data_IF_192180746798
#
_entry.id   IF_192180746798
#
_cell.length_a   1.000
_cell.length_b   1.000
_cell.length_c   1.000
_cell.angle_alpha   90.00
_cell.angle_beta   90.00
_cell.angle_gamma   90.00
#
_symmetry.space_group_name_H-M   'P 1'
#
loop_
_entity.id
_entity.type
_entity.pdbx_description
1 polymer ?
#
# COMPACT_ATOMS: atom_id res chain seq x y z
N UNK A 1 17.98 -7.20 2.70
CA UNK A 1 16.38 -7.62 3.02
C UNK A 1 15.81 -7.33 1.77
N UNK A 2 14.73 -8.01 1.54
CA UNK A 2 13.46 -7.92 0.27
C UNK A 2 12.56 -7.06 0.92
N UNK A 3 12.56 -6.44 -0.40
CA UNK A 3 11.20 -5.13 -0.50
C UNK A 3 9.76 -6.14 -1.39
N UNK A 4 8.64 -6.08 -1.11
CA UNK A 4 7.56 -6.46 -1.58
C UNK A 4 7.45 -5.36 -1.91
N UNK A 5 6.74 -5.53 -3.37
CA UNK A 5 6.42 -4.11 -3.74
C UNK A 5 4.73 -4.38 -4.41
N UNK A 6 4.04 -3.87 -3.59
CA UNK A 6 2.44 -3.85 -4.34
C UNK A 6 1.80 -2.68 -5.15
N UNK A 7 2.13 -3.04 -6.64
CA UNK A 7 1.55 -1.42 -7.39
C UNK A 7 0.01 -1.23 -6.85
N UNK A 8 -0.74 -0.46 -7.60
CA UNK A 8 -1.77 0.50 -7.62
C UNK A 8 -2.60 -0.44 -8.45
N UNK A 9 -3.84 -0.23 -8.43
CA UNK A 9 -5.21 -0.88 -9.19
C UNK A 9 -4.61 -0.99 -10.71
N UNK A 10 -5.00 -2.08 -11.42
CA UNK A 10 -4.47 -1.87 -12.94
C UNK A 10 -2.87 -1.16 -13.45
N UNK A 11 -2.22 -0.90 -12.43
CA UNK A 11 -0.56 -0.60 -12.54
C UNK A 11 0.17 -1.83 -12.66
N UNK A 12 0.96 -1.49 -13.06
CA UNK A 12 2.64 -2.38 -13.49
C UNK A 12 3.90 -2.15 -13.36
N UNK A 13 4.42 -2.71 -13.00
CA UNK A 13 6.56 -1.93 -13.21
C UNK A 13 6.30 -0.65 -14.18
N UNK A 14 5.80 -0.97 -14.86
CA UNK A 14 6.22 0.10 -16.61
C UNK A 14 6.06 1.14 -16.02
N UNK A 15 5.01 1.50 -14.88
CA UNK A 15 5.14 3.17 -14.75
C UNK A 15 6.67 3.40 -13.78
N UNK A 16 7.03 4.43 -14.33
CA UNK A 16 8.87 4.82 -13.74
C UNK A 16 8.60 5.16 -12.42
N UNK A 17 8.01 5.52 -11.86
CA UNK A 17 8.19 5.57 -10.41
C UNK A 17 8.45 3.73 -9.78
N UNK A 18 7.80 3.07 -9.90
CA UNK A 18 8.26 1.75 -9.42
C UNK A 18 9.50 1.51 -9.97
N UNK A 19 10.60 1.22 -11.11
CA UNK A 19 11.47 1.61 -11.62
C UNK A 19 12.70 2.12 -10.89
N UNK A 20 12.67 3.07 -10.40
CA UNK A 20 13.31 4.28 -10.21
C UNK A 20 13.35 3.68 -8.12
N UNK A 21 11.91 3.23 -7.70
CA UNK A 21 11.93 2.66 -6.45
C UNK A 21 13.16 1.10 -6.23
N UNK A 22 12.70 0.43 -7.32
CA UNK A 22 13.36 -0.82 -7.33
C UNK A 22 14.85 -0.85 -7.25
N UNK A 23 15.05 0.34 -8.22
CA UNK A 23 16.79 0.93 -8.39
C UNK A 23 17.36 1.56 -6.72
N UNK A 24 16.14 2.44 -5.95
CA UNK A 24 16.51 2.90 -4.80
C UNK A 24 17.20 1.77 -4.01
N UNK A 25 16.09 1.11 -3.92
CA UNK A 25 16.06 -0.19 -3.00
C UNK A 25 17.25 -1.34 -3.34
N UNK A 26 17.43 -1.60 -4.19
CA UNK A 26 19.02 -2.44 -5.21
C UNK A 26 19.97 -1.80 -4.59
N UNK A 27 20.07 -0.38 -5.04
CA UNK A 27 21.39 0.35 -4.31
C UNK A 27 21.41 0.57 -2.67
N UNK A 28 20.40 0.54 -2.14
CA UNK A 28 20.16 0.51 -0.19
C UNK A 28 20.87 -1.16 -0.30
N UNK A 29 21.42 -2.00 -0.78
CA UNK A 29 20.85 -3.47 -0.63
C UNK A 29 20.20 -4.28 -0.02
N UNK A 30 18.53 -3.92 -0.98
CA UNK A 30 17.37 -4.58 -0.66
C UNK A 30 17.68 -5.31 -1.86
N UNK A 31 16.97 -7.11 -2.31
CA UNK A 31 16.53 -7.30 -3.01
C UNK A 31 15.22 -7.39 -3.35
N UNK A 32 14.01 -7.07 -4.44
CA UNK A 32 12.66 -6.41 -4.93
C UNK A 32 11.72 -7.85 -5.65
N UNK A 33 10.69 -7.45 -5.04
CA UNK A 33 9.93 -8.58 -5.85
C UNK A 33 8.56 -8.12 -5.53
N UNK A 34 8.25 -7.83 -7.02
CA UNK A 34 6.92 -7.25 -7.61
C UNK A 34 5.74 -8.27 -6.97
N UNK A 35 4.95 -7.73 -6.31
CA UNK A 35 3.89 -8.76 -6.41
C UNK A 35 1.99 -7.94 -6.98
N UNK A 36 2.16 -8.57 -8.00
CA UNK A 36 0.75 -8.47 -8.73
C UNK A 36 -0.52 -8.66 -8.18
N UNK A 37 -0.43 -8.05 -7.07
CA UNK A 37 -2.01 -8.69 -6.44
C UNK A 37 -3.41 -7.54 -6.48
N UNK A 38 -4.42 -8.08 -7.56
CA UNK A 38 -5.37 -7.32 -8.13
C UNK A 38 -6.54 -7.67 -7.32
N UNK A 39 -7.40 -6.84 -6.87
CA UNK A 39 -8.69 -6.67 -5.96
C UNK A 39 -10.00 -6.80 -6.84
N UNK A 40 -10.27 -6.72 -7.99
CA UNK A 40 -11.19 -6.69 -9.16
C UNK A 40 -12.02 -7.62 -9.07
N UNK A 41 -13.24 -8.13 -9.12
CA UNK A 41 -13.73 -9.39 -9.20
C UNK A 41 -13.20 -10.40 -7.87
N UNK A 42 -12.62 -9.65 -6.98
CA UNK A 42 -12.14 -10.94 -5.97
C UNK A 42 -12.68 -10.27 -4.61
N UNK A 43 -12.44 -11.41 -3.67
CA UNK A 43 -12.74 -11.11 -1.85
C UNK A 43 -11.47 -10.22 -1.62
N UNK A 44 -11.37 -9.31 -1.40
CA UNK A 44 -10.11 -8.82 -0.58
C UNK A 44 -9.46 -9.60 0.83
N UNK A 45 -9.82 -10.50 1.43
CA UNK A 45 -9.55 -11.19 1.95
C UNK A 45 -8.52 -12.06 1.41
N UNK A 46 -8.98 -12.78 0.09
CA UNK A 46 -8.21 -13.87 -0.71
C UNK A 46 -7.37 -12.93 -1.00
N UNK A 47 -7.05 -12.00 -1.37
CA UNK A 47 -6.12 -11.02 -2.15
C UNK A 47 -5.23 -11.05 -1.04
N UNK A 48 -5.62 -10.74 0.65
CA UNK A 48 -4.63 -10.33 1.37
C UNK A 48 -3.94 -11.86 1.73
N UNK A 49 -4.88 -12.63 1.51
CA UNK A 49 -4.34 -13.87 2.28
C UNK A 49 -3.47 -14.99 1.05
N UNK A 50 -3.39 -14.02 -0.11
CA UNK A 50 -2.60 -14.70 -1.63
C UNK A 50 -1.43 -14.12 -1.43
N UNK A 51 -1.47 -12.72 -1.30
CA UNK A 51 -0.16 -11.85 -0.32
C UNK A 51 0.49 -13.08 0.83
N UNK A 52 0.00 -12.98 1.53
CA UNK A 52 0.69 -13.12 2.85
C UNK A 52 1.41 -14.79 2.66
N UNK A 53 0.39 -15.68 1.69
CA UNK A 53 0.80 -17.55 1.29
C UNK A 53 2.25 -17.27 0.35
N UNK A 54 2.36 -15.75 -0.66
CA UNK A 54 3.39 -15.32 -1.66
C UNK A 54 4.76 -15.03 -0.34
N UNK A 55 4.28 -14.47 0.27
CA UNK A 55 5.54 -13.48 1.46
C UNK A 55 6.14 -14.98 2.38
N UNK A 56 5.21 -15.73 2.48
CA UNK A 56 5.39 -17.02 3.74
C UNK A 56 6.93 -17.61 2.90
N UNK A 57 6.24 -17.82 1.73
CA UNK A 57 6.82 -19.10 0.69
C UNK A 57 8.31 -18.78 0.88
N UNK A 58 8.59 -17.64 1.26
CA UNK A 58 10.45 -17.14 0.74
C UNK A 58 10.79 -16.99 2.22
N UNK A 59 12.13 -17.14 2.23
CA UNK A 59 12.94 -17.98 3.22
C UNK A 59 13.98 -16.91 3.86
N UNK A 60 13.44 -15.59 3.72
CA UNK A 60 13.94 -14.10 3.39
C UNK A 60 13.77 -13.73 5.43
N UNK A 61 14.58 -13.62 6.00
CA UNK A 61 14.60 -14.02 7.81
C UNK A 61 13.90 -12.36 7.84
N UNK A 62 14.49 -11.20 6.99
CA UNK A 62 14.25 -9.75 7.24
C UNK A 62 13.49 -9.48 5.34
N UNK A 63 12.10 -8.47 6.00
CA UNK A 63 10.96 -8.54 4.79
C UNK A 63 10.73 -6.84 5.10
N UNK A 64 10.16 -6.45 4.13
CA UNK A 64 9.84 -4.91 3.84
C UNK A 64 8.62 -4.83 3.22
N UNK A 65 7.80 -3.93 2.85
CA UNK A 65 6.69 -3.87 2.82
C UNK A 65 6.56 -2.93 1.86
N UNK A 66 5.85 -2.21 0.48
CA UNK A 66 5.61 -1.39 0.07
C UNK A 66 4.80 -1.50 -0.81
N UNK A 67 3.35 -0.76 -0.66
CA UNK A 67 2.68 -0.46 -1.68
C UNK A 67 2.08 1.22 -2.17
N UNK A 68 1.55 1.47 -3.27
CA UNK A 68 1.35 2.54 -3.55
C UNK A 68 -0.35 2.87 -4.18
N UNK A 69 -1.23 3.22 -3.64
CA UNK A 69 -2.48 3.30 -3.77
C UNK A 69 -3.75 2.50 -3.43
N UNK A 70 -4.16 1.29 -3.84
CA UNK A 70 -5.11 -0.11 -3.48
C UNK A 70 -4.00 -0.93 -3.54
N UNK A 71 -2.57 -0.86 -4.11
CA UNK A 71 -1.26 -1.78 -3.69
C UNK A 71 -1.33 -1.19 -2.11
N UNK A 72 -1.00 0.22 -1.44
CA UNK A 72 -0.85 0.17 -0.12
C UNK A 72 -2.22 -0.46 0.73
N UNK A 73 -2.85 -0.33 0.18
CA UNK A 73 -4.19 -0.95 1.28
C UNK A 73 -3.97 -2.08 1.09
N UNK A 74 -3.34 -2.93 0.61
CA UNK A 74 -2.90 -4.47 0.10
C UNK A 74 -1.66 -4.99 1.22
N UNK A 75 -0.75 -3.84 0.90
CA UNK A 75 0.31 -4.13 1.72
C UNK A 75 -0.01 -3.75 3.21
N UNK A 76 -0.70 -2.65 3.27
CA UNK A 76 -1.05 -2.15 4.74
C UNK A 76 -1.65 -4.16 5.76
N UNK A 77 -2.78 -4.37 4.75
CA UNK A 77 -3.28 -5.37 5.30
C UNK A 77 -2.80 -6.72 5.54
N UNK A 78 -2.17 -6.79 4.73
CA UNK A 78 -1.18 -8.03 4.71
C UNK A 78 -0.47 -7.77 6.16
N UNK A 79 0.57 -6.36 6.16
CA UNK A 79 1.17 -6.25 7.79
C UNK A 79 0.51 -6.03 8.83
N UNK A 80 -0.78 -5.94 8.89
CA UNK A 80 -1.72 -6.23 10.15
C UNK A 80 -1.28 -8.03 10.89
N UNK A 81 -0.89 -8.85 9.80
CA UNK A 81 -0.87 -10.52 9.66
C UNK A 81 0.16 -10.48 9.82
N UNK A 82 0.94 -10.19 9.42
CA UNK A 82 2.76 -10.38 9.00
C UNK A 82 3.62 -9.44 9.72
N UNK A 83 4.60 -9.75 10.48
CA UNK A 83 5.58 -8.79 11.07
C UNK A 83 6.62 -8.13 9.95
N UNK A 84 7.08 -7.19 9.23
CA UNK A 84 7.94 -6.90 8.45
C UNK A 84 8.95 -6.00 9.57
N UNK A 85 10.45 -5.50 8.85
CA UNK A 85 11.37 -4.79 9.27
C UNK A 85 10.78 -3.27 9.19
N UNK A 86 10.38 -2.76 8.13
CA UNK A 86 10.13 -2.08 7.35
C UNK A 86 8.36 -2.29 6.78
N UNK A 87 8.04 -0.84 6.56
CA UNK A 87 6.45 -0.73 5.79
C UNK A 87 6.43 0.56 5.26
N UNK A 88 6.33 0.73 3.55
CA UNK A 88 6.02 1.80 3.48
C UNK A 88 4.66 1.59 2.61
N UNK A 89 3.41 2.66 3.16
CA UNK A 89 2.32 2.69 2.63
C UNK A 89 1.96 4.17 2.16
N UNK A 90 2.10 3.92 0.90
CA UNK A 90 1.99 5.44 -0.18
C UNK A 90 0.60 5.80 -0.71
N UNK A 91 0.15 6.82 -0.54
CA UNK A 91 -1.35 7.01 -0.69
C UNK A 91 -2.47 6.19 -0.46
N UNK A 92 -2.56 5.73 0.54
CA UNK A 92 -3.70 4.51 1.24
C UNK A 92 -5.13 4.66 0.45
N UNK A 93 -5.17 4.27 -0.27
CA UNK A 93 -6.83 4.20 -0.90
C UNK A 93 -7.79 4.29 0.45
N UNK A 94 -8.83 5.07 1.06
CA UNK A 94 -9.65 5.02 1.95
C UNK A 94 -10.85 3.87 1.19
N UNK A 95 -10.61 2.89 1.20
CA UNK A 95 -11.23 2.00 0.75
C UNK A 95 -12.26 0.87 1.53
N UNK A 96 -12.15 0.88 2.88
CA UNK A 96 -12.32 0.34 4.26
C UNK A 96 -13.84 0.78 4.65
N UNK A 97 -14.66 0.18 5.74
CA UNK A 97 -15.82 0.00 6.21
C UNK A 97 -16.29 1.57 5.79
N UNK A 98 -16.65 2.82 6.36
CA UNK A 98 -17.02 3.60 6.34
C UNK A 98 -16.68 4.92 4.78
N UNK A 99 -15.52 4.31 4.70
CA UNK A 99 -14.56 5.13 3.49
C UNK A 99 -15.20 4.35 2.53
N UNK A 100 -16.20 3.43 1.98
CA UNK A 100 -17.18 3.40 0.85
C UNK A 100 -18.18 4.29 1.30
N UNK A 101 -18.36 5.41 -0.19
CA UNK A 101 -19.80 6.11 0.63
C UNK A 101 -20.89 5.25 0.05
N UNK A 102 -22.14 5.42 0.56
CA UNK A 102 -23.79 4.95 0.01
C UNK A 102 -23.58 5.07 -1.08
N UNK A 103 -22.95 5.82 -2.07
CA UNK A 103 -23.47 5.58 -3.30
C UNK A 103 -22.07 4.78 -3.92
N UNK A 104 -22.22 3.35 -4.08
CA UNK A 104 -20.95 2.30 -4.51
C UNK A 104 -21.23 2.55 -6.40
N UNK A 105 -21.76 2.93 -6.58
CA UNK A 105 -21.79 2.49 -8.29
C UNK A 105 -20.59 2.78 -9.05
N UNK A 106 -19.87 4.13 -8.90
CA UNK A 106 -18.47 4.44 -9.51
C UNK A 106 -17.13 3.13 -9.01
N UNK A 107 -17.21 2.80 -7.85
CA UNK A 107 -16.66 1.84 -6.85
C UNK A 107 -16.86 0.06 -7.79
N UNK A 108 -18.19 -0.09 -7.60
CA UNK A 108 -18.62 -1.64 -8.33
C UNK A 108 -18.28 -1.46 -9.47
N UNK A 109 -17.75 -0.19 -10.58
CA UNK A 109 -17.68 -0.51 -11.90
C UNK A 109 -16.00 -0.69 -12.25
N UNK A 110 -15.68 -0.05 -11.03
CA UNK A 110 -14.02 -0.27 -10.63
C UNK A 110 -13.46 -1.97 -10.41
N UNK A 111 -14.43 -2.04 -9.22
CA UNK A 111 -13.67 -3.15 -8.34
C UNK A 111 -14.82 -4.38 -8.34
N UNK A 112 -16.06 -4.22 -8.97
CA UNK A 112 -17.33 -5.29 -9.22
C UNK A 112 -17.82 -5.26 -7.34
N UNK A 113 -19.30 -5.75 -7.92
CA UNK A 113 -19.98 -5.77 -6.74
C UNK A 113 -19.37 -6.37 -5.45
N UNK A 114 -19.27 -7.64 -5.36
CA UNK A 114 -18.63 -8.69 -4.78
C UNK A 114 -17.58 -7.51 -3.95
N UNK A 115 -16.27 -7.40 -4.64
CA UNK A 115 -15.44 -6.78 -4.19
C UNK A 115 -15.88 -5.56 -3.25
N UNK A 116 -16.11 -4.55 -3.29
CA UNK A 116 -17.17 -3.80 -2.85
C UNK A 116 -18.13 -3.97 -1.75
N UNK A 117 -18.67 -5.25 -1.53
CA UNK A 117 -19.54 -5.66 -0.86
C UNK A 117 -18.78 -6.26 0.59
N UNK A 118 -17.38 -6.59 -0.24
CA UNK A 118 -16.38 -7.53 0.99
C UNK A 118 -15.11 -6.63 2.32
N UNK A 119 -15.02 -5.28 0.98
CA UNK A 119 -14.64 -4.09 1.23
C UNK A 119 -14.84 -3.39 2.45
N UNK A 120 -16.72 -3.04 2.27
CA UNK A 120 -17.65 -2.51 3.25
C UNK A 120 -17.50 -3.52 4.65
N UNK A 121 -16.77 -4.49 5.05
CA UNK A 121 -17.10 -5.53 5.86
C UNK A 121 -15.58 -5.39 6.87
N UNK A 122 -15.07 -5.19 5.92
CA UNK A 122 -13.16 -5.33 6.31
C UNK A 122 -13.10 -4.11 7.02
N UNK A 123 -12.16 -4.39 7.96
CA UNK A 123 -11.57 -3.35 8.83
C UNK A 123 -10.10 -2.73 8.89
N UNK A 124 -9.75 -1.67 9.27
CA UNK A 124 -8.29 -1.40 9.42
C UNK A 124 -7.86 -1.77 10.73
N UNK A 125 -6.76 -2.67 10.42
CA UNK A 125 -6.16 -3.38 11.81
C UNK A 125 -5.02 -2.03 12.23
N UNK A 126 -3.67 -2.41 12.64
CA UNK A 126 -2.74 -2.04 13.19
C UNK A 126 -1.65 -2.77 12.56
N UNK A 127 -0.54 -1.88 11.77
CA UNK A 127 0.51 -2.60 10.98
C UNK A 127 1.05 -3.28 12.31
N UNK A 128 1.80 -4.43 11.86
CA UNK A 128 3.26 -5.36 12.71
C UNK A 128 4.38 -5.00 12.38
N UNK A 129 3.96 -3.70 11.18
CA UNK A 129 5.54 -3.63 10.94
C UNK A 129 6.55 -2.51 11.92
N UNK A 130 8.04 -3.14 12.33
CA UNK A 130 8.85 -2.13 13.18
C UNK A 130 9.39 -0.88 13.07
N UNK A 131 9.23 -0.34 11.56
CA UNK A 131 9.26 0.80 11.23
C UNK A 131 7.90 1.24 10.14
N UNK A 132 7.23 2.11 10.16
CA UNK A 132 5.78 1.83 9.28
C UNK A 132 5.80 3.74 9.10
N UNK A 133 6.16 3.67 7.36
CA UNK A 133 5.89 5.07 6.89
C UNK A 133 5.17 5.32 5.89
N UNK A 134 3.82 6.43 6.45
CA UNK A 134 2.72 6.53 5.94
C UNK A 134 3.26 7.72 4.43
N UNK A 135 2.81 7.53 3.06
CA UNK A 135 3.24 8.79 2.82
C UNK A 135 2.01 9.17 2.11
N UNK A 136 1.57 10.66 2.12
CA UNK A 136 0.41 11.44 1.39
C UNK A 136 0.98 12.53 0.32
N UNK A 137 0.29 12.65 -0.77
CA UNK A 137 0.93 13.85 -1.47
C UNK A 137 -0.07 15.01 -0.76
N UNK A 138 0.80 16.04 -0.84
CA UNK A 138 -0.73 17.27 -0.06
C UNK A 138 -1.35 18.10 -1.01
N UNK A 139 -1.23 17.71 -2.52
CA UNK A 139 -2.58 17.89 -3.20
C UNK A 139 -3.03 16.57 -3.49
N UNK A 140 -3.57 15.55 -2.63
CA UNK A 140 -4.68 14.57 -2.82
C UNK A 140 -5.80 15.13 -2.05
N UNK A 141 -6.87 13.86 -2.34
CA UNK A 141 -8.54 14.31 -1.81
C UNK A 141 -7.80 14.20 -0.33
N UNK A 142 -8.90 15.47 0.05
CA UNK A 142 -8.95 15.26 1.55
C UNK A 142 -8.94 14.35 2.29
N UNK A 143 -10.24 13.08 1.59
CA UNK A 143 -10.16 12.14 2.54
C UNK A 143 -9.10 10.94 2.42
N UNK A 144 -8.08 10.94 1.61
CA UNK A 144 -6.97 10.49 1.86
C UNK A 144 -5.95 10.69 2.80
N UNK A 145 -5.78 12.15 2.61
CA UNK A 145 -4.62 12.30 3.52
C UNK A 145 -5.21 12.39 5.11
N UNK A 146 -6.55 12.59 5.17
CA UNK A 146 -7.10 11.93 6.40
C UNK A 146 -6.73 10.80 6.75
N UNK A 147 -7.16 9.70 6.07
CA UNK A 147 -6.91 8.66 6.08
C UNK A 147 -5.59 8.11 6.59
N UNK A 148 -4.61 8.58 5.43
CA UNK A 148 -3.19 8.54 5.98
C UNK A 148 -2.74 8.70 7.23
N UNK A 149 -3.15 9.88 7.28
CA UNK A 149 -2.53 10.25 9.40
C UNK A 149 -3.68 9.34 9.94
N UNK A 150 -4.43 9.38 10.13
CA UNK A 150 -5.14 8.22 11.30
C UNK A 150 -4.53 6.94 10.83
N UNK A 151 -4.13 6.56 10.30
CA UNK A 151 -3.33 5.29 10.35
C UNK A 151 -2.09 5.14 10.53
N UNK A 152 -1.31 6.20 10.09
CA UNK A 152 -0.05 6.77 10.71
C UNK A 152 0.18 7.03 12.36
N UNK A 153 -1.36 7.84 12.88
CA UNK A 153 -1.40 7.57 14.18
C UNK A 153 -1.66 6.30 15.26
N UNK A 154 -1.92 5.61 14.42
CA UNK A 154 -2.94 4.34 14.82
C UNK A 154 -1.56 3.20 15.02
N UNK A 155 -0.70 3.59 14.04
CA UNK A 155 0.30 2.33 14.22
C UNK A 155 1.83 3.04 14.49
N UNK A 156 1.61 4.15 15.51
CA UNK A 156 2.74 5.13 16.05
C UNK A 156 3.63 5.53 15.09
N UNK A 157 3.34 5.45 13.35
CA UNK A 157 4.13 5.40 12.59
C UNK A 157 4.53 6.98 11.70
N UNK A 158 5.50 6.97 11.35
CA UNK A 158 5.74 8.27 10.56
C UNK A 158 5.29 9.16 9.70
N UNK A 159 4.57 10.04 9.53
CA UNK A 159 3.62 10.59 8.80
C UNK A 159 4.66 11.60 7.65
N UNK A 160 4.48 11.05 6.24
CA UNK A 160 5.45 12.23 5.11
C UNK A 160 4.56 12.60 4.48
N UNK A 161 5.07 13.80 4.39
CA UNK A 161 3.64 14.54 3.48
C UNK A 161 4.36 15.33 2.67
N UNK A 162 3.82 14.36 1.31
CA UNK A 162 5.11 15.17 0.02
C UNK A 162 4.86 16.64 -0.83
N UNK A 163 5.64 17.14 -0.81
CA UNK A 163 5.15 18.31 -1.24
C UNK A 163 4.80 18.67 -2.62
N UNK A 164 4.00 19.30 -3.17
CA UNK A 164 3.90 19.26 -4.43
C UNK A 164 3.59 18.41 -5.36
N UNK A 165 2.47 17.42 -4.75
CA UNK A 165 2.61 16.04 -5.23
C UNK A 165 0.47 15.86 -4.92
N UNK A 166 0.34 15.46 -6.26
CA UNK A 166 -1.02 14.58 -6.09
C UNK A 166 -0.83 13.08 -5.80
N UNK A 167 -1.74 12.71 -6.76
CA UNK A 167 -2.15 11.05 -6.36
C UNK A 167 -1.29 10.26 -7.59
N UNK A 168 0.11 10.20 -7.15
CA UNK A 168 0.67 10.02 -8.48
C UNK A 168 2.20 9.54 -7.96
N UNK A 169 2.72 8.47 -8.26
CA UNK A 169 3.84 7.88 -7.78
C UNK A 169 5.13 8.62 -8.48
N UNK A 170 5.46 10.03 -8.35
CA UNK A 170 6.58 10.89 -9.10
C UNK A 170 7.92 11.07 -8.56
N UNK A 171 8.65 11.97 -9.12
CA UNK A 171 10.19 11.91 -8.49
C UNK A 171 9.95 11.95 -7.44
N UNK A 172 8.99 13.24 -6.71
CA UNK A 172 8.72 13.37 -5.04
C UNK A 172 9.07 12.63 -4.15
N UNK A 173 7.79 11.47 -4.33
CA UNK A 173 7.63 10.36 -3.87
C UNK A 173 8.62 9.48 -3.71
N UNK A 174 9.84 9.08 -5.15
CA UNK A 174 10.29 8.28 -4.88
C UNK A 174 11.68 8.50 -4.20
N UNK A 175 11.89 9.91 -3.84
CA UNK A 175 12.84 10.14 -3.58
C UNK A 175 12.77 10.72 -1.67
N UNK A 176 11.30 10.57 -1.50
CA UNK A 176 11.28 10.46 0.44
C UNK A 176 11.10 9.18 0.61
N UNK A 177 10.65 8.48 -0.53
CA UNK A 177 10.73 6.57 0.07
C UNK A 177 12.40 5.74 -0.08
N UNK A 178 13.38 6.96 -0.83
CA UNK A 178 14.33 6.11 -0.69
C UNK A 178 14.54 6.56 0.22
N UNK A 179 14.88 8.20 0.59
CA UNK A 179 15.32 8.71 2.47
C UNK A 179 15.41 7.37 3.21
N UNK A 180 14.23 6.50 3.32
CA UNK A 180 13.56 5.68 4.20
C UNK A 180 14.39 4.44 3.90
N UNK A 181 14.73 4.18 2.97
CA UNK A 181 14.93 2.88 2.20
C UNK A 181 16.73 2.59 3.15
#
# INVERSE_FOLDING_TARGET
>A
MKLYILPAYKETIRNQGYGRIIKAAEDAGYSTEVLNLQIQNRMFDDVVSQGIQLINSDKHRKKAILGFSTGALIAYQISTQLQFEKGFFCSISPLLEDDIPKSTAPYIKYFGKETVNDLKNQKYGTSQAKSSFFFTGDSEGKKLIYRTKILSERCNGTLVVVKNNDHELNTNYVKQIAFQL
#
